data_IF_132962716390
#
_entry.id   IF_132962716390
#
_cell.length_a   1.000
_cell.length_b   1.000
_cell.length_c   1.000
_cell.angle_alpha   90.00
_cell.angle_beta   90.00
_cell.angle_gamma   90.00
#
_symmetry.space_group_name_H-M   'P 1'
#
loop_
_entity.id
_entity.type
_entity.pdbx_description
1 polymer ?
#
# COMPACT_ATOMS: atom_id res chain seq x y z
N UNK A 1 -38.96 -1.44 -51.75
CA UNK A 1 -38.21 -2.25 -50.81
C UNK A 1 -36.52 -2.60 -50.84
N UNK A 2 -35.87 -1.31 -50.61
CA UNK A 2 -34.33 -1.17 -50.72
C UNK A 2 -33.39 -0.22 -49.76
N UNK A 3 -34.63 0.25 -48.43
CA UNK A 3 -33.34 1.04 -48.11
C UNK A 3 -33.75 1.22 -46.23
N UNK A 4 -33.44 0.05 -45.85
CA UNK A 4 -33.44 -0.20 -44.92
C UNK A 4 -32.52 -1.47 -43.63
N UNK A 5 -31.71 -1.87 -44.76
CA UNK A 5 -30.94 -2.75 -44.29
C UNK A 5 -29.57 -2.65 -44.26
N UNK A 6 -28.90 -1.54 -44.76
CA UNK A 6 -27.84 -0.79 -45.42
C UNK A 6 -27.37 -0.24 -43.96
N UNK A 7 -27.73 0.30 -42.84
CA UNK A 7 -27.50 0.79 -41.97
C UNK A 7 -27.39 0.00 -40.48
N UNK A 8 -27.45 -0.76 -40.49
CA UNK A 8 -27.49 -1.99 -39.40
C UNK A 8 -26.05 -2.63 -39.32
N UNK A 9 -25.24 -2.69 -40.56
CA UNK A 9 -24.35 -3.63 -40.63
C UNK A 9 -22.80 -2.60 -40.23
N UNK A 10 -23.01 -1.11 -39.94
CA UNK A 10 -22.05 -0.70 -39.86
C UNK A 10 -21.62 -0.50 -38.23
N UNK A 11 -22.76 -0.41 -37.58
CA UNK A 11 -22.43 0.05 -35.84
C UNK A 11 -21.71 -1.20 -35.22
N UNK A 12 -21.42 -2.71 -36.02
CA UNK A 12 -21.31 -4.01 -35.29
C UNK A 12 -19.73 -3.83 -35.47
N UNK A 13 -18.64 -3.32 -36.21
CA UNK A 13 -17.39 -2.99 -36.73
C UNK A 13 -16.89 -2.40 -35.30
N UNK A 14 -16.93 -1.46 -34.93
CA UNK A 14 -16.42 -0.73 -34.17
C UNK A 14 -16.33 -1.25 -32.75
N UNK A 15 -17.04 -2.58 -31.83
CA UNK A 15 -16.73 -2.87 -31.13
C UNK A 15 -15.84 -4.03 -31.02
N UNK A 16 -14.93 -3.74 -31.85
CA UNK A 16 -13.60 -5.28 -32.09
C UNK A 16 -12.34 -4.19 -31.53
N UNK A 17 -12.26 -3.13 -31.02
CA UNK A 17 -10.95 -2.68 -30.45
C UNK A 17 -10.75 -3.29 -29.32
N UNK A 18 -9.25 -4.47 -29.74
CA UNK A 18 -8.80 -5.19 -28.65
C UNK A 18 -8.89 -4.24 -27.33
N UNK A 19 -9.11 -5.04 -26.19
CA UNK A 19 -9.22 -4.25 -24.44
C UNK A 19 -7.47 -4.49 -24.32
N UNK A 20 -7.05 -4.66 -25.56
CA UNK A 20 -5.59 -4.73 -24.95
C UNK A 20 -4.36 -3.82 -24.97
N UNK A 21 -5.00 -2.76 -24.12
CA UNK A 21 -3.88 -1.84 -23.14
C UNK A 21 -4.14 -2.03 -21.76
N UNK A 22 -4.56 -2.74 -21.48
CA UNK A 22 -4.20 -3.57 -19.60
C UNK A 22 -2.90 -3.36 -20.20
N UNK A 23 -1.91 -2.48 -19.45
CA UNK A 23 -0.51 -2.53 -19.14
C UNK A 23 -0.65 -4.00 -19.04
N UNK A 24 0.96 -4.91 -19.70
CA UNK A 24 1.11 -6.22 -19.38
C UNK A 24 1.92 -6.14 -17.62
N UNK A 25 1.31 -6.86 -16.72
CA UNK A 25 1.43 -6.28 -15.52
C UNK A 25 0.59 -5.08 -14.82
N UNK A 26 -0.68 -5.43 -14.02
CA UNK A 26 -1.82 -4.86 -14.05
C UNK A 26 -1.57 -4.23 -12.26
N UNK A 27 -2.11 -3.28 -11.64
CA UNK A 27 -1.52 -2.58 -11.06
C UNK A 27 -1.30 -3.75 -9.46
N UNK A 28 -0.23 -3.85 -9.12
CA UNK A 28 0.39 -4.80 -8.00
C UNK A 28 -0.06 -4.02 -6.57
N UNK A 29 -0.20 -4.93 -5.69
CA UNK A 29 -0.43 -4.56 -4.43
C UNK A 29 0.92 -4.45 -3.80
N UNK A 30 0.57 -3.55 -2.49
CA UNK A 30 2.00 -3.50 -1.47
C UNK A 30 1.40 -4.61 -0.09
N UNK A 31 2.91 -5.14 0.07
CA UNK A 31 2.68 -5.71 1.78
C UNK A 31 3.53 -5.48 2.78
N UNK A 32 3.31 -5.32 3.66
CA UNK A 32 4.08 -4.66 5.14
C UNK A 32 4.53 -6.34 6.06
N UNK A 33 6.07 -6.23 6.46
CA UNK A 33 5.77 -7.46 7.40
C UNK A 33 6.66 -6.82 7.90
N UNK A 34 6.89 -7.01 9.75
CA UNK A 34 7.31 -6.46 11.06
C UNK A 34 8.33 -7.83 11.67
N UNK A 35 9.06 -7.68 12.22
CA UNK A 35 9.33 -8.27 13.54
C UNK A 35 10.05 -6.72 14.77
N UNK A 36 9.39 -7.09 15.23
CA UNK A 36 9.24 -5.71 16.10
C UNK A 36 10.63 -6.27 17.03
N UNK A 37 11.25 -5.02 16.71
CA UNK A 37 12.36 -4.57 17.13
C UNK A 37 13.84 -5.12 16.52
N UNK A 38 13.41 -5.87 15.68
CA UNK A 38 14.21 -6.74 15.13
C UNK A 38 14.44 -6.47 13.12
N UNK A 39 13.62 -6.52 12.73
CA UNK A 39 13.67 -5.94 11.15
C UNK A 39 12.22 -5.53 10.67
N UNK A 40 12.12 -5.46 9.32
CA UNK A 40 10.86 -4.92 8.52
C UNK A 40 10.78 -5.92 6.96
N UNK A 41 10.44 -5.69 6.09
CA UNK A 41 10.45 -6.21 4.69
C UNK A 41 9.07 -5.43 4.14
N UNK A 42 9.19 -4.62 3.05
CA UNK A 42 8.33 -4.16 2.04
C UNK A 42 7.98 -4.50 0.92
N UNK A 43 7.89 -5.56 0.40
CA UNK A 43 7.05 -5.13 -0.98
C UNK A 43 6.44 -5.36 -2.30
N UNK A 44 6.00 -5.69 -2.93
CA UNK A 44 4.76 -5.30 -3.88
C UNK A 44 5.21 -6.65 -4.50
N UNK A 45 3.86 -6.69 -5.11
CA UNK A 45 3.63 -8.79 -5.69
C UNK A 45 1.80 -8.19 -6.34
N UNK A 46 1.89 -9.02 -7.20
CA UNK A 46 0.83 -9.38 -8.47
C UNK A 46 -0.39 -9.90 -7.26
N UNK A 47 -0.26 -10.16 -6.40
CA UNK A 47 -1.28 -10.93 -5.20
C UNK A 47 -0.45 -10.79 -3.38
N UNK A 48 -1.60 -11.13 -3.06
CA UNK A 48 -1.44 -10.71 -1.67
C UNK A 48 0.09 -11.88 -0.94
N UNK A 49 0.25 -12.86 -1.69
CA UNK A 49 0.96 -14.07 -1.35
C UNK A 49 2.25 -13.93 -1.60
N UNK A 50 2.23 -13.47 -2.57
CA UNK A 50 3.24 -13.19 -3.43
C UNK A 50 4.20 -12.33 -2.88
N UNK A 51 3.53 -11.33 -2.56
CA UNK A 51 3.98 -9.45 -1.58
C UNK A 51 4.54 -9.86 -0.29
N UNK A 52 3.56 -10.78 0.67
CA UNK A 52 3.84 -10.95 1.63
C UNK A 52 4.80 -11.92 2.03
N UNK A 53 5.05 -12.82 1.18
CA UNK A 53 6.48 -13.66 1.14
C UNK A 53 7.70 -12.97 0.38
N UNK A 54 7.47 -12.00 -0.47
CA UNK A 54 8.90 -11.53 -0.58
C UNK A 54 9.30 -10.70 0.29
N UNK A 55 8.21 -9.68 1.21
CA UNK A 55 8.20 -8.69 2.20
C UNK A 55 8.74 -9.58 3.59
N UNK A 56 8.40 -10.91 3.85
CA UNK A 56 8.52 -11.47 4.77
C UNK A 56 10.17 -11.94 4.70
N UNK A 57 10.59 -11.96 3.10
CA UNK A 57 11.95 -13.01 2.81
C UNK A 57 12.73 -11.31 3.38
N UNK A 58 12.51 -10.39 3.42
CA UNK A 58 13.21 -9.09 3.39
C UNK A 58 13.80 -8.94 4.77
N UNK A 59 12.31 -8.88 5.51
CA UNK A 59 12.16 -9.22 7.15
C UNK A 59 13.66 -10.09 7.84
N UNK A 60 13.46 -11.59 7.09
CA UNK A 60 14.46 -12.36 7.48
C UNK A 60 16.06 -11.66 7.20
N UNK A 61 16.04 -11.29 6.15
CA UNK A 61 17.66 -11.48 5.33
C UNK A 61 17.61 -10.10 5.66
N UNK A 62 17.06 -9.17 6.90
CA UNK A 62 17.38 -8.08 7.69
C UNK A 62 17.37 -8.51 8.61
N UNK A 63 17.32 -9.17 9.33
CA UNK A 63 17.72 -10.09 10.57
C UNK A 63 16.63 -10.61 11.50
N UNK A 64 15.42 -10.48 11.25
CA UNK A 64 14.03 -11.38 11.64
C UNK A 64 14.03 -12.94 11.46
N UNK A 65 13.32 -13.34 12.54
CA UNK A 65 13.25 -14.81 12.06
C UNK A 65 11.62 -15.29 11.56
N UNK A 66 11.48 -16.56 10.64
CA UNK A 66 10.62 -16.58 10.00
C UNK A 66 9.32 -16.35 11.25
N UNK A 67 9.61 -16.82 12.29
CA UNK A 67 8.21 -16.34 13.28
C UNK A 67 7.98 -15.04 13.74
N UNK A 68 9.22 -14.57 13.84
CA UNK A 68 8.87 -13.00 14.29
C UNK A 68 8.16 -11.93 13.13
N UNK A 69 8.91 -12.31 11.79
CA UNK A 69 8.27 -11.53 10.58
C UNK A 69 6.94 -11.61 10.45
N UNK A 70 6.08 -10.87 11.01
CA UNK A 70 4.79 -11.48 11.42
C UNK A 70 4.10 -10.43 9.85
N UNK A 71 2.63 -10.65 8.95
CA UNK A 71 2.09 -9.75 7.90
C UNK A 71 1.80 -9.04 8.77
N UNK A 72 1.87 -7.65 8.81
CA UNK A 72 1.08 -6.33 9.33
C UNK A 72 0.12 -5.93 7.95
N UNK A 73 0.22 -5.82 7.10
CA UNK A 73 -0.97 -4.93 6.07
C UNK A 73 -0.65 -5.05 5.02
N UNK A 74 -1.72 -5.63 4.04
CA UNK A 74 -1.36 -5.65 2.84
C UNK A 74 -2.65 -4.48 1.82
N UNK A 75 -2.41 -3.76 1.11
CA UNK A 75 -2.99 -2.75 0.19
C UNK A 75 -3.02 -3.48 -1.69
N UNK A 76 -4.36 -3.11 -2.33
CA UNK A 76 -4.34 -3.39 -3.73
C UNK A 76 -5.58 -2.05 -4.28
N UNK A 77 -4.98 -1.43 -5.43
CA UNK A 77 -3.71 -1.07 -5.54
C UNK A 77 -3.14 -0.71 -4.34
N UNK A 78 -1.60 -0.83 -4.48
CA UNK A 78 -0.30 -0.29 -4.04
C UNK A 78 -0.54 1.12 -3.03
N UNK A 79 -0.97 2.15 -4.72
CA UNK A 79 -0.55 3.73 -4.82
C UNK A 79 0.32 3.77 -3.34
N UNK A 80 0.22 5.16 -2.95
CA UNK A 80 0.93 5.93 -1.46
C UNK A 80 0.16 4.89 -0.16
N UNK A 81 1.33 4.58 0.46
CA UNK A 81 1.58 4.17 1.76
C UNK A 81 2.16 5.02 2.59
N UNK A 82 1.88 5.50 3.77
CA UNK A 82 2.27 5.75 5.07
C UNK A 82 2.36 4.89 6.19
N UNK A 83 3.68 4.81 6.23
CA UNK A 83 4.14 3.89 8.03
C UNK A 83 4.36 5.37 9.33
N UNK A 84 3.38 4.76 10.20
CA UNK A 84 3.19 5.67 11.36
C UNK A 84 4.16 4.90 12.50
N UNK A 85 4.87 5.85 13.02
CA UNK A 85 5.68 4.95 14.32
C UNK A 85 4.79 5.66 15.43
N UNK A 86 4.46 4.88 16.95
CA UNK A 86 3.60 4.80 17.78
C UNK A 86 4.48 4.34 18.71
N UNK A 87 4.36 5.70 19.92
CA UNK A 87 4.82 5.04 21.53
C UNK A 87 3.61 5.41 22.64
N UNK A 88 3.33 4.52 22.62
CA UNK A 88 2.19 4.66 23.77
C UNK A 88 2.64 5.18 25.28
N UNK A 89 1.47 5.82 26.08
CA UNK A 89 2.24 6.30 27.49
C UNK A 89 2.87 5.11 28.36
N UNK A 90 2.83 4.26 28.07
CA UNK A 90 3.46 2.72 29.05
C UNK A 90 4.32 2.68 28.28
N UNK A 91 5.11 3.31 27.37
CA UNK A 91 6.59 3.03 26.78
C UNK A 91 6.26 1.29 25.77
N UNK A 92 5.30 1.33 25.25
CA UNK A 92 5.54 0.20 24.01
C UNK A 92 5.26 0.79 22.57
N UNK A 93 6.17 0.14 21.99
CA UNK A 93 6.56 0.74 20.73
C UNK A 93 6.17 0.05 19.65
N UNK A 94 5.40 0.37 18.28
CA UNK A 94 5.28 -0.19 17.40
C UNK A 94 4.67 0.82 16.40
N UNK A 95 4.59 0.36 15.10
CA UNK A 95 4.31 0.86 13.51
C UNK A 95 2.74 0.25 12.82
N UNK A 96 2.34 1.08 12.83
CA UNK A 96 0.82 1.14 11.38
C UNK A 96 1.04 1.79 10.49
N UNK A 97 0.44 0.62 9.39
CA UNK A 97 0.58 1.43 8.25
C UNK A 97 -0.67 1.62 7.84
N UNK A 98 -0.52 2.57 6.73
CA UNK A 98 -1.94 3.12 6.11
C UNK A 98 -1.86 3.36 4.62
N UNK A 99 -2.27 2.08 3.81
CA UNK A 99 -1.98 2.15 2.20
C UNK A 99 -3.44 2.22 1.60
N UNK A 100 -2.83 2.22 0.47
CA UNK A 100 -4.08 2.20 -0.84
C UNK A 100 -4.24 4.19 -1.02
N UNK A 101 -3.89 4.67 -0.80
CA UNK A 101 -3.64 6.24 -0.79
C UNK A 101 -3.84 6.85 -2.47
N UNK A 102 -4.68 7.72 -2.85
CA UNK A 102 -4.35 8.13 -4.81
C UNK A 102 -3.32 9.08 -4.66
N UNK A 103 -2.78 9.85 -3.66
CA UNK A 103 -1.47 10.89 -3.46
C UNK A 103 -0.91 11.10 -1.77
N UNK A 104 0.27 10.98 -1.81
CA UNK A 104 1.06 11.37 -0.94
C UNK A 104 0.46 12.38 0.28
N UNK A 105 -0.83 13.28 -0.15
CA UNK A 105 -0.98 14.56 1.05
C UNK A 105 -1.95 12.99 1.43
N UNK A 106 -2.88 12.42 0.89
CA UNK A 106 -4.48 11.14 1.31
C UNK A 106 -2.96 10.45 2.42
N UNK A 107 -2.15 10.03 1.79
CA UNK A 107 -1.47 8.91 2.82
C UNK A 107 -0.69 9.71 4.19
N UNK A 108 -0.13 11.33 3.89
CA UNK A 108 0.04 12.05 4.98
C UNK A 108 -1.40 12.76 6.31
N UNK A 109 -2.46 12.80 5.19
CA UNK A 109 -3.48 12.86 6.28
C UNK A 109 -3.87 12.24 6.67
N UNK A 110 -4.22 10.35 6.15
CA UNK A 110 -4.09 9.14 6.92
C UNK A 110 -3.20 9.19 8.15
N UNK A 111 -1.83 9.38 8.12
CA UNK A 111 -1.29 9.47 9.28
C UNK A 111 -1.58 10.42 10.21
N UNK A 112 -2.35 11.64 9.82
CA UNK A 112 -2.90 13.20 11.10
C UNK A 112 -3.93 12.35 11.59
N UNK A 113 -4.72 11.29 10.73
CA UNK A 113 -6.17 10.58 11.49
C UNK A 113 -5.69 9.63 12.74
N UNK A 114 -4.83 8.96 12.11
CA UNK A 114 -4.17 7.98 13.37
C UNK A 114 -3.50 8.23 14.57
N UNK A 115 -2.66 9.72 14.31
CA UNK A 115 -1.86 10.10 15.41
C UNK A 115 -2.53 11.38 16.17
N UNK A 116 -4.41 11.25 16.01
CA UNK A 116 -4.88 12.57 16.40
C UNK A 116 -5.28 11.89 18.39
N UNK A 117 -4.46 12.75 18.87
CA UNK A 117 -4.21 12.89 20.26
C UNK A 117 -5.85 12.97 20.86
N UNK A 118 -6.39 13.64 20.65
CA UNK A 118 -8.05 13.63 21.01
C UNK A 118 -8.57 12.25 21.36
N UNK A 119 -8.12 11.53 20.23
CA UNK A 119 -8.92 10.59 19.91
C UNK A 119 -8.18 9.08 20.59
N UNK A 120 -6.46 9.06 20.62
CA UNK A 120 -6.00 8.09 21.56
C UNK A 120 -5.03 9.11 22.02
N UNK A 121 -5.81 9.53 23.49
CA UNK A 121 -5.50 10.10 24.67
C UNK A 121 -4.07 8.87 25.00
N UNK A 122 -3.83 7.83 24.96
CA UNK A 122 -2.70 6.84 25.52
C UNK A 122 -1.41 6.91 24.67
N UNK A 123 -1.55 7.74 23.68
CA UNK A 123 0.01 7.61 22.64
C UNK A 123 0.68 9.25 23.44
N UNK A 124 1.85 8.73 23.79
CA UNK A 124 3.20 9.54 24.40
C UNK A 124 3.39 10.19 22.88
N UNK A 125 4.00 9.46 22.02
CA UNK A 125 4.21 9.91 20.11
C UNK A 125 3.51 9.43 19.59
N UNK A 126 3.69 10.08 18.33
CA UNK A 126 3.01 9.18 17.18
C UNK A 126 3.27 10.17 16.17
N UNK A 127 3.85 9.72 15.04
CA UNK A 127 4.45 10.47 13.85
C UNK A 127 4.04 9.38 12.42
N UNK A 128 4.10 10.03 11.18
CA UNK A 128 4.33 9.70 9.95
C UNK A 128 6.16 9.44 10.00
N UNK A 129 6.57 8.70 9.64
CA UNK A 129 7.83 8.37 9.45
C UNK A 129 8.57 7.44 8.49
N UNK A 130 7.77 7.11 7.34
CA UNK A 130 8.09 6.56 5.90
C UNK A 130 6.77 7.10 5.10
N UNK A 131 6.70 7.66 3.93
CA UNK A 131 6.21 6.92 2.86
C UNK A 131 6.98 6.38 2.11
N UNK A 132 6.01 5.19 1.37
CA UNK A 132 5.72 4.23 0.59
C UNK A 132 5.26 4.87 -1.46
N UNK A 133 6.13 4.88 -2.45
CA UNK A 133 5.23 4.84 -3.58
C UNK A 133 4.54 3.68 -4.21
N UNK A 134 4.17 3.66 -5.06
CA UNK A 134 3.32 2.29 -5.84
C UNK A 134 4.40 1.39 -6.27
N UNK A 135 5.28 1.60 -6.35
CA UNK A 135 6.46 0.75 -6.51
C UNK A 135 7.28 -0.34 -5.54
N UNK A 136 6.66 0.63 -4.13
CA UNK A 136 7.74 0.34 -3.23
C UNK A 136 8.51 1.12 -2.59
N UNK A 137 9.18 2.09 -3.01
CA UNK A 137 10.11 2.72 -3.26
C UNK A 137 9.94 3.80 -1.92
N UNK A 138 10.61 3.80 -0.88
CA UNK A 138 10.38 4.79 0.37
C UNK A 138 11.19 6.10 0.55
N UNK A 139 10.59 7.41 1.13
CA UNK A 139 10.91 8.10 1.36
C UNK A 139 10.58 8.50 2.40
N UNK A 140 12.20 9.60 3.47
CA UNK A 140 11.33 10.04 4.96
C UNK A 140 9.62 11.18 4.95
N UNK A 141 9.05 10.57 6.04
CA UNK A 141 7.82 11.57 5.91
C UNK A 141 8.52 12.77 6.04
N UNK A 142 7.76 13.75 6.02
CA UNK A 142 8.18 15.26 6.42
C UNK A 142 7.54 15.54 7.37
N UNK A 143 8.65 15.92 8.13
CA UNK A 143 8.86 16.23 9.81
C UNK A 143 7.70 17.25 9.71
N UNK A 144 6.27 17.38 10.82
CA UNK A 144 5.57 18.15 10.89
C UNK A 144 5.90 19.00 12.57
N UNK A 145 6.04 20.20 11.80
CA UNK A 145 6.15 21.42 12.27
C UNK A 145 4.98 21.79 13.73
#
# INVERSE_FOLDING_TARGET
MICRSACTLFLALVLSMPAALAEEGGRMGIAFVQAPEMSSGVCTGADADAAFACARKQCVDGGGTEEDCVAMTYCFPALYSVQVSILHTEGLHWQEFYCGWESKEAALAAAKVACDRERRPDLSECSAVLLYDEDGNSEDAPSEQ
#
